data_IF_607163174638
#
_entry.id   IF_607163174638
#
_cell.length_a   1.000
_cell.length_b   1.000
_cell.length_c   1.000
_cell.angle_alpha   90.00
_cell.angle_beta   90.00
_cell.angle_gamma   90.00
#
_symmetry.space_group_name_H-M   'P 1'
#
loop_
_entity.id
_entity.type
_entity.pdbx_description
1 polymer ?
#
# COMPACT_ATOMS: atom_id res chain seq x y z
N UNK A 1 9.01 6.74 28.69
CA UNK A 1 7.84 7.68 28.87
C UNK A 1 7.19 7.81 26.83
N UNK A 2 6.35 8.34 26.71
CA UNK A 2 5.41 8.37 25.36
C UNK A 2 7.00 8.64 24.45
N UNK A 3 7.88 9.30 24.55
CA UNK A 3 8.59 9.70 23.66
C UNK A 3 9.82 8.16 23.73
N UNK A 4 10.19 7.95 24.71
CA UNK A 4 11.09 6.59 24.67
C UNK A 4 10.40 4.99 23.26
N UNK A 5 9.33 5.12 23.66
CA UNK A 5 8.08 4.51 22.48
C UNK A 5 8.21 4.79 21.07
N UNK A 6 7.28 6.15 20.80
CA UNK A 6 8.32 6.65 19.60
C UNK A 6 9.34 6.04 19.14
N UNK A 7 10.79 6.50 19.77
CA UNK A 7 12.11 6.10 18.88
C UNK A 7 12.26 4.96 18.83
N UNK A 8 11.55 4.02 19.81
CA UNK A 8 11.74 2.41 19.77
C UNK A 8 11.22 2.30 18.69
N UNK A 9 9.81 2.48 18.01
CA UNK A 9 8.72 2.40 17.04
C UNK A 9 9.58 2.59 15.36
N UNK A 10 10.56 4.01 15.65
CA UNK A 10 10.76 4.22 14.45
C UNK A 10 12.13 3.92 13.92
N UNK A 11 13.09 3.51 15.30
CA UNK A 11 14.17 2.12 15.02
C UNK A 11 13.83 1.10 14.77
N UNK A 12 12.58 0.44 15.11
CA UNK A 12 12.28 -0.77 14.26
C UNK A 12 11.87 -0.57 13.02
N UNK A 13 11.10 0.08 12.59
CA UNK A 13 10.46 0.25 11.47
C UNK A 13 11.58 0.46 10.34
N UNK A 14 12.86 0.78 10.75
CA UNK A 14 13.93 1.47 9.79
C UNK A 14 14.54 -0.06 9.83
N UNK A 15 14.50 -0.70 11.07
CA UNK A 15 15.23 -2.30 10.95
C UNK A 15 14.55 -3.44 9.50
N UNK A 16 13.38 -2.93 10.09
CA UNK A 16 12.55 -3.93 9.70
C UNK A 16 12.00 -3.62 7.76
N UNK A 17 11.65 -2.45 8.09
CA UNK A 17 11.24 -2.09 6.80
C UNK A 17 12.05 -1.02 5.50
N UNK A 18 12.99 -0.37 6.52
CA UNK A 18 14.49 0.01 5.63
C UNK A 18 13.86 1.52 5.30
N UNK A 19 12.90 2.03 5.84
CA UNK A 19 12.18 3.29 5.56
C UNK A 19 12.65 4.24 6.70
N UNK A 20 13.28 5.59 7.32
CA UNK A 20 13.67 6.34 7.50
C UNK A 20 12.48 7.28 8.61
N UNK A 21 11.80 7.09 9.61
CA UNK A 21 10.29 7.90 9.78
C UNK A 21 11.21 8.66 10.93
N UNK A 22 12.36 9.54 10.89
CA UNK A 22 12.93 10.28 11.85
C UNK A 22 12.53 11.71 11.84
N UNK A 23 11.83 12.32 10.26
CA UNK A 23 10.99 13.48 9.85
C UNK A 23 9.68 13.53 10.57
N UNK A 24 8.61 12.43 11.12
CA UNK A 24 7.39 12.57 11.29
C UNK A 24 7.21 13.38 12.52
N UNK A 25 6.95 14.18 12.28
CA UNK A 25 6.42 15.04 13.77
C UNK A 25 5.07 15.06 14.16
N UNK A 26 4.18 14.25 14.07
CA UNK A 26 2.86 13.77 14.40
C UNK A 26 2.91 12.65 14.31
N UNK A 27 2.62 11.87 16.08
CA UNK A 27 3.03 10.42 15.70
C UNK A 27 1.69 9.75 15.79
N UNK A 28 1.41 8.85 14.55
CA UNK A 28 0.31 7.81 14.34
C UNK A 28 -0.68 7.68 15.12
N UNK A 29 -1.50 7.48 14.47
CA UNK A 29 -2.87 6.53 15.14
C UNK A 29 -2.37 5.19 15.19
N UNK A 30 -2.74 4.51 16.24
CA UNK A 30 -3.01 3.00 16.13
C UNK A 30 -4.41 2.60 16.01
N UNK A 31 -4.35 1.91 14.68
CA UNK A 31 -5.85 1.65 14.83
C UNK A 31 -5.57 -0.11 15.03
N UNK A 32 -6.70 -0.49 15.94
CA UNK A 32 -6.78 -2.29 16.28
C UNK A 32 -7.90 -2.38 15.25
N UNK A 33 -7.76 -3.25 14.45
CA UNK A 33 -8.95 -4.14 13.40
C UNK A 33 -8.97 -5.74 14.43
N UNK A 34 -10.12 -5.83 15.07
CA UNK A 34 -10.87 -7.06 15.14
C UNK A 34 -11.71 -7.73 14.31
N UNK A 35 -11.42 -8.92 13.61
CA UNK A 35 -11.98 -9.63 13.33
C UNK A 35 -11.90 -10.93 12.95
N UNK A 36 -13.10 -11.78 12.81
CA UNK A 36 -12.93 -13.23 12.77
C UNK A 36 -12.55 -13.68 10.99
N UNK A 37 -11.09 -14.38 11.34
CA UNK A 37 -10.51 -15.01 10.00
C UNK A 37 -10.90 -15.98 9.23
N UNK A 38 -12.08 -16.29 8.04
CA UNK A 38 -12.75 -17.49 8.13
C UNK A 38 -11.11 -18.74 8.11
N UNK A 39 -12.32 -19.48 8.16
CA UNK A 39 -11.59 -20.85 7.79
C UNK A 39 -10.34 -21.08 6.51
N UNK A 40 -9.56 -21.42 6.36
CA UNK A 40 -8.85 -21.53 4.77
C UNK A 40 -7.81 -22.80 4.35
N UNK A 41 -7.57 -22.79 3.08
CA UNK A 41 -6.62 -24.26 3.28
C UNK A 41 -5.76 -23.50 1.97
N UNK A 42 -4.26 -23.35 2.82
CA UNK A 42 -3.53 -22.85 1.97
C UNK A 42 -1.85 -24.00 1.44
N UNK A 43 -1.75 -24.21 0.76
CA UNK A 43 -0.37 -25.44 0.34
C UNK A 43 -0.55 -26.60 1.19
N UNK A 44 -2.14 -26.73 1.00
CA UNK A 44 -2.36 -28.14 1.73
C UNK A 44 -2.50 -28.05 3.59
N UNK A 45 -2.01 -26.94 4.09
CA UNK A 45 -2.69 -26.58 5.61
C UNK A 45 -3.58 -26.32 5.57
N UNK A 46 -4.59 -26.53 6.64
CA UNK A 46 -5.94 -26.06 7.27
C UNK A 46 -5.58 -25.00 8.37
N UNK A 47 -6.08 -23.40 8.31
CA UNK A 47 -6.19 -22.45 8.74
C UNK A 47 -7.48 -22.70 9.43
N UNK A 48 -7.52 -22.92 10.90
CA UNK A 48 -9.69 -22.80 11.22
C UNK A 48 -9.53 -21.49 11.21
N UNK A 49 -10.55 -21.01 11.73
CA UNK A 49 -11.21 -19.92 11.58
C UNK A 49 -11.01 -19.32 13.03
N UNK A 50 -10.01 -17.99 13.22
CA UNK A 50 -9.76 -17.44 14.24
C UNK A 50 -10.23 -15.98 14.45
N UNK A 51 -10.30 -15.63 15.62
CA UNK A 51 -10.59 -14.07 16.15
C UNK A 51 -8.93 -13.91 16.33
N UNK A 52 -8.58 -12.79 14.72
CA UNK A 52 -7.67 -12.26 15.03
C UNK A 52 -7.70 -10.52 15.02
N UNK A 53 -6.65 -9.93 16.05
CA UNK A 53 -6.08 -8.73 16.09
C UNK A 53 -5.19 -8.39 15.55
N UNK A 54 -5.46 -7.19 14.41
CA UNK A 54 -4.43 -6.13 14.05
C UNK A 54 -4.37 -5.27 14.09
N UNK A 55 -2.74 -4.48 14.85
CA UNK A 55 -2.68 -3.43 14.68
C UNK A 55 -1.87 -2.38 13.45
N UNK A 56 -2.65 -1.63 12.95
CA UNK A 56 -1.92 -0.61 11.85
C UNK A 56 -1.61 0.32 12.92
N UNK A 57 -0.36 0.78 12.26
CA UNK A 57 0.12 2.05 12.44
C UNK A 57 -0.18 3.21 11.14
N UNK A 58 -1.03 3.91 11.46
CA UNK A 58 -1.43 4.62 10.84
C UNK A 58 -0.72 6.33 11.12
N UNK A 59 0.38 7.00 10.08
CA UNK A 59 1.09 7.55 9.88
C UNK A 59 0.29 8.83 9.97
N UNK A 60 0.04 9.91 11.01
CA UNK A 60 -0.65 11.01 10.95
C UNK A 60 0.50 11.93 10.29
N UNK A 61 0.15 12.11 8.94
CA UNK A 61 1.20 13.13 7.76
C UNK A 61 0.26 14.50 8.45
N UNK A 62 1.34 15.29 9.20
CA UNK A 62 1.57 16.80 9.42
C UNK A 62 1.56 16.85 7.94
N UNK A 63 0.09 17.91 7.54
CA UNK A 63 0.72 18.71 6.24
C UNK A 63 0.73 17.96 4.75
N UNK A 64 0.12 17.15 4.83
CA UNK A 64 -0.38 16.17 3.76
C UNK A 64 -2.10 16.65 3.52
N UNK A 65 -1.93 17.73 2.45
CA UNK A 65 -3.17 18.07 1.63
C UNK A 65 -3.83 16.67 1.14
N UNK A 66 -4.42 15.83 2.26
CA UNK A 66 -4.77 14.32 1.54
C UNK A 66 -6.18 15.09 0.69
N UNK A 67 -5.52 14.12 -0.83
CA UNK A 67 -6.56 14.85 -2.03
C UNK A 67 -8.29 14.68 -1.17
N UNK A 68 -8.95 15.71 -1.70
CA UNK A 68 -10.50 15.35 -1.74
C UNK A 68 -10.56 14.24 -2.40
N UNK A 69 -11.93 13.42 -2.18
CA UNK A 69 -12.35 12.14 -2.87
C UNK A 69 -12.49 12.52 -4.27
N UNK A 70 -12.51 13.52 -4.61
CA UNK A 70 -12.85 13.74 -6.50
C UNK A 70 -11.03 13.75 -6.98
N UNK A 71 -10.06 14.88 -6.07
CA UNK A 71 -8.65 14.62 -6.21
C UNK A 71 -8.25 13.21 -6.18
N UNK A 72 -8.45 12.16 -5.47
CA UNK A 72 -7.86 10.98 -5.08
C UNK A 72 -8.91 9.92 -6.52
N UNK A 73 -10.18 10.31 -6.87
CA UNK A 73 -10.54 9.66 -8.03
C UNK A 73 -10.25 10.02 -9.29
N UNK A 74 -10.15 11.53 -9.79
CA UNK A 74 -9.03 11.75 -10.86
C UNK A 74 -7.79 11.37 -11.30
N UNK A 75 -6.76 11.08 -10.13
CA UNK A 75 -5.93 10.31 -10.09
C UNK A 75 -5.99 8.73 -10.65
N UNK A 76 -6.68 8.12 -9.36
CA UNK A 76 -6.72 7.00 -9.66
C UNK A 76 -7.51 6.94 -11.59
N UNK A 77 -8.17 7.62 -12.19
CA UNK A 77 -8.51 7.40 -13.62
C UNK A 77 -7.28 7.94 -13.91
N UNK A 78 -6.83 8.48 -13.75
CA UNK A 78 -5.54 9.12 -14.53
C UNK A 78 -4.27 8.23 -14.66
N UNK A 79 -3.86 7.39 -13.65
CA UNK A 79 -3.12 5.98 -13.83
C UNK A 79 -3.80 4.83 -14.44
N UNK A 80 -4.68 4.59 -14.45
CA UNK A 80 -5.58 3.88 -15.63
C UNK A 80 -5.86 4.03 -16.87
N UNK A 81 -5.82 5.68 -17.11
CA UNK A 81 -5.54 5.99 -18.50
C UNK A 81 -3.87 5.94 -18.97
N UNK A 82 -2.71 6.28 -18.42
CA UNK A 82 -1.93 5.92 -18.40
C UNK A 82 -1.69 4.81 -18.71
N UNK A 83 -1.87 3.64 -18.16
CA UNK A 83 -2.05 2.22 -17.99
C UNK A 83 -2.35 1.72 -19.32
N UNK A 84 -3.75 1.77 -19.77
CA UNK A 84 -3.91 1.63 -20.73
C UNK A 84 -3.47 2.21 -22.20
N UNK A 85 -2.77 3.40 -21.94
CA UNK A 85 -2.46 3.83 -23.20
C UNK A 85 -0.69 3.29 -23.35
N UNK A 86 -0.18 2.94 -22.41
CA UNK A 86 1.45 2.19 -22.50
C UNK A 86 1.00 0.49 -22.89
N UNK A 87 -0.72 0.23 -22.47
CA UNK A 87 -0.89 -1.09 -23.06
C UNK A 87 -0.95 -0.82 -24.89
N UNK A 88 -1.78 -0.15 -25.22
CA UNK A 88 -1.87 -0.05 -26.55
C UNK A 88 -0.95 0.79 -27.13
N UNK A 89 0.04 1.17 -26.79
CA UNK A 89 0.91 1.80 -27.65
C UNK A 89 1.77 0.23 -27.48
N UNK A 90 2.23 -0.36 -26.58
CA UNK A 90 2.66 -1.43 -26.57
C UNK A 90 2.23 -3.03 -27.95
N UNK A 91 0.92 -2.62 -27.93
CA UNK A 91 0.13 -3.48 -28.61
C UNK A 91 0.55 -3.08 -30.29
N UNK A 92 0.53 -1.94 -30.44
CA UNK A 92 0.74 -0.95 -32.28
C UNK A 92 2.10 -1.32 -32.28
N UNK A 93 2.61 -1.07 -31.25
CA UNK A 93 4.34 -1.75 -31.99
C UNK A 93 4.93 -3.35 -32.22
N UNK A 94 4.06 -4.03 -31.21
CA UNK A 94 4.35 -5.42 -31.45
C UNK A 94 3.35 -6.17 -33.04
N UNK A 95 2.04 -5.30 -32.79
CA UNK A 95 1.86 -5.82 -34.49
C UNK A 95 2.28 -4.82 -35.80
N UNK A 96 2.87 -3.61 -35.72
CA UNK A 96 4.10 -3.22 -36.53
C UNK A 96 5.18 -4.09 -36.57
N UNK A 97 5.44 -4.78 -35.55
CA UNK A 97 7.37 -5.52 -35.92
C UNK A 97 6.71 -7.06 -36.50
N UNK A 98 5.14 -7.66 -36.47
CA UNK A 98 4.29 -8.60 -36.78
C UNK A 98 4.30 -8.85 -38.40
N UNK A 99 4.08 -7.67 -38.67
CA UNK A 99 3.73 -7.66 -40.21
C UNK A 99 5.19 -8.14 -41.22
N UNK A 100 4.59 -9.13 -41.82
CA UNK A 100 5.74 -9.41 -42.96
C UNK A 100 6.63 -8.15 -43.74
N UNK A 101 8.08 -8.20 -43.47
CA UNK A 101 8.96 -7.37 -44.48
C UNK A 101 8.18 -7.80 -46.20
N UNK A 102 7.42 -7.16 -47.06
CA UNK A 102 7.44 -7.29 -48.29
C UNK A 102 9.06 -7.08 -48.85
#
# INVERSE_FOLDING_TARGET
DDASLAKTAVRVFKEEAGADLGGVQAWFKLLEIVYVRPSEVIRGKVYREEREHVTFMVPLLRACDMPSEDEYTKQLVKVAEDANAAAIARWEKEEEESKPKA
#
